data_IF_671394400195
#
_entry.id   IF_671394400195
#
_cell.length_a   1.000
_cell.length_b   1.000
_cell.length_c   1.000
_cell.angle_alpha   90.00
_cell.angle_beta   90.00
_cell.angle_gamma   90.00
#
_symmetry.space_group_name_H-M   'P 1'
#
loop_
_entity.id
_entity.type
_entity.pdbx_description
1 polymer ?
#
# COMPACT_ATOMS: atom_id res chain seq x y z
N UNK A 1 0.05 -6.11 18.54
CA UNK A 1 0.13 -5.07 18.68
C UNK A 1 1.00 -4.08 18.18
N UNK A 2 1.59 -3.24 19.35
CA UNK A 2 3.15 -3.35 19.70
C UNK A 2 4.21 -3.48 18.54
N UNK A 3 4.46 -4.70 17.97
CA UNK A 3 5.52 -5.36 17.31
C UNK A 3 4.91 -5.22 15.73
N UNK A 4 3.88 -4.77 15.66
CA UNK A 4 3.21 -4.73 14.06
C UNK A 4 3.54 -3.37 13.88
N UNK A 5 3.44 -2.13 14.47
CA UNK A 5 3.52 -1.06 14.40
C UNK A 5 5.20 -0.52 14.41
N UNK A 6 5.55 -1.40 15.07
CA UNK A 6 7.43 -1.16 15.10
C UNK A 6 7.89 -1.77 13.53
N UNK A 7 7.36 -3.01 13.25
CA UNK A 7 8.06 -3.49 11.89
C UNK A 7 8.02 -2.15 11.11
N UNK A 8 6.22 -1.56 10.66
CA UNK A 8 5.36 -1.14 9.60
C UNK A 8 6.36 0.38 10.30
N UNK A 9 6.78 0.77 11.20
CA UNK A 9 7.91 2.05 11.02
C UNK A 9 9.38 2.03 11.03
N UNK A 10 9.89 0.62 11.29
CA UNK A 10 11.09 0.09 10.59
C UNK A 10 10.94 0.13 8.47
N UNK A 11 9.93 -0.59 8.14
CA UNK A 11 9.99 -0.79 6.54
C UNK A 11 9.63 0.68 6.16
N UNK A 12 8.60 1.56 6.74
CA UNK A 12 8.58 3.03 6.04
C UNK A 12 10.05 3.80 6.26
N UNK A 13 10.77 3.65 7.27
CA UNK A 13 12.34 4.87 7.35
C UNK A 13 12.89 3.72 6.01
N UNK A 14 13.33 2.91 5.68
CA UNK A 14 13.98 2.04 5.52
C UNK A 14 13.46 2.31 3.79
N UNK A 15 12.16 2.75 3.02
CA UNK A 15 11.74 3.28 1.92
C UNK A 15 11.84 4.37 1.59
N UNK A 16 12.04 5.59 3.13
CA UNK A 16 11.89 6.80 3.11
C UNK A 16 13.03 7.33 2.80
N UNK A 17 14.34 6.58 3.19
CA UNK A 17 15.71 6.91 3.54
C UNK A 17 16.06 7.59 1.83
N UNK A 18 16.00 6.47 1.33
CA UNK A 18 16.16 6.60 -0.40
C UNK A 18 15.99 8.08 -1.10
N UNK A 19 15.02 8.17 -0.40
CA UNK A 19 13.94 9.40 -1.14
C UNK A 19 14.87 11.09 -1.03
N UNK A 20 16.01 10.99 -0.04
CA UNK A 20 16.51 12.22 0.51
C UNK A 20 15.74 13.34 0.92
N UNK A 21 14.14 13.00 1.10
CA UNK A 21 13.43 13.96 1.52
C UNK A 21 12.60 14.47 -0.06
N UNK A 22 11.47 14.78 0.24
CA UNK A 22 10.59 15.77 -0.87
C UNK A 22 10.68 17.05 -1.18
N UNK A 23 11.36 17.21 -2.34
CA UNK A 23 11.13 18.38 -2.91
C UNK A 23 9.91 19.41 -2.86
N UNK A 24 8.54 18.81 -2.57
CA UNK A 24 7.47 19.07 -2.40
C UNK A 24 6.09 18.26 -1.90
N UNK A 25 5.91 18.85 -1.22
CA UNK A 25 4.65 18.58 -0.20
C UNK A 25 4.35 17.67 -0.60
N UNK A 26 3.23 17.66 -2.02
CA UNK A 26 2.37 16.99 -3.00
C UNK A 26 3.00 14.81 -2.75
N UNK A 27 4.88 15.11 -3.36
CA UNK A 27 5.59 14.06 -3.20
C UNK A 27 5.48 13.18 -1.77
N UNK A 28 5.45 13.70 -0.98
CA UNK A 28 5.44 13.56 0.40
C UNK A 28 4.03 12.37 0.84
N UNK A 29 3.21 13.48 0.46
CA UNK A 29 2.18 12.59 0.21
C UNK A 29 1.47 11.43 -0.31
N UNK A 30 2.19 11.14 -1.80
CA UNK A 30 2.12 10.64 -2.72
C UNK A 30 2.65 9.58 -2.40
N UNK A 31 4.07 9.32 -1.76
CA UNK A 31 4.92 8.48 -1.34
C UNK A 31 4.24 7.52 -0.25
N UNK A 32 3.49 8.00 0.77
CA UNK A 32 3.03 7.83 2.09
C UNK A 32 1.93 7.38 1.43
N UNK A 33 0.75 7.40 0.66
CA UNK A 33 -0.06 7.08 0.65
C UNK A 33 -0.09 6.01 -0.23
N UNK A 34 1.16 5.53 -1.06
CA UNK A 34 1.68 4.69 -1.97
C UNK A 34 2.34 3.67 -1.44
N UNK A 35 2.75 3.65 -0.15
CA UNK A 35 3.99 3.18 0.21
C UNK A 35 2.24 2.11 1.62
N UNK A 36 1.69 3.29 2.32
CA UNK A 36 0.48 2.31 3.04
C UNK A 36 -0.30 1.38 2.29
N UNK A 37 -0.47 1.88 0.72
CA UNK A 37 -1.37 0.93 -0.04
C UNK A 37 -0.76 -0.89 -0.01
N UNK A 38 0.75 -0.34 -0.81
CA UNK A 38 1.59 -1.49 -0.97
C UNK A 38 1.41 -2.41 -0.02
N UNK A 39 1.73 -1.56 1.38
CA UNK A 39 2.47 -2.66 2.64
C UNK A 39 0.50 -3.39 3.27
N UNK A 40 -0.02 -2.89 2.71
CA UNK A 40 -1.35 -3.10 3.76
C UNK A 40 -2.27 -4.09 2.59
N UNK A 41 -2.00 -4.30 1.55
CA UNK A 41 -3.09 -4.50 0.34
C UNK A 41 -2.49 -5.36 -0.86
N UNK A 42 -1.08 -4.92 -0.77
CA UNK A 42 -0.11 -5.92 -1.83
C UNK A 42 0.95 -6.74 -1.68
N UNK A 43 1.39 -6.15 -0.28
CA UNK A 43 3.14 -6.65 0.21
C UNK A 43 2.30 -8.26 1.28
N UNK A 44 3.03 -9.32 0.70
CA UNK A 44 2.85 -10.78 1.51
C UNK A 44 3.74 -10.17 2.51
N UNK A 45 3.64 -10.60 4.04
CA UNK A 45 4.36 -10.51 5.09
C UNK A 45 4.68 -11.75 5.95
N UNK A 46 5.75 -12.09 5.84
CA UNK A 46 6.19 -13.58 6.41
C UNK A 46 5.79 -13.75 7.52
N UNK A 47 5.33 -12.81 8.42
CA UNK A 47 4.55 -13.23 9.90
C UNK A 47 3.19 -13.13 9.38
N UNK A 48 2.81 -13.11 8.68
CA UNK A 48 1.11 -13.47 7.90
C UNK A 48 1.00 -14.54 7.77
N UNK A 49 2.15 -15.58 7.48
CA UNK A 49 2.02 -16.52 6.71
C UNK A 49 2.00 -16.07 5.19
N UNK A 50 2.79 -15.54 4.77
CA UNK A 50 2.81 -14.96 3.22
C UNK A 50 0.89 -14.11 2.80
N UNK A 51 0.36 -13.72 4.09
CA UNK A 51 -0.82 -13.52 3.61
C UNK A 51 -0.53 -11.61 3.59
N UNK A 52 -1.48 -11.01 2.73
CA UNK A 52 -1.47 -9.22 3.41
C UNK A 52 -1.93 -9.05 4.53
N UNK A 53 -1.96 -7.87 5.49
CA UNK A 53 -2.59 -7.47 6.12
C UNK A 53 -4.37 -7.09 6.39
N UNK A 54 -4.44 -6.71 5.26
CA UNK A 54 -6.01 -6.36 4.46
C UNK A 54 -6.14 -7.30 3.03
N UNK A 55 -6.80 -7.99 3.21
CA UNK A 55 -7.42 -9.09 2.25
C UNK A 55 -8.46 -8.91 1.47
N UNK A 56 -8.37 -8.62 0.39
CA UNK A 56 -8.98 -7.94 -1.13
C UNK A 56 -8.95 -9.09 -1.90
N UNK A 57 -10.68 -10.14 -1.69
CA UNK A 57 -10.50 -10.81 -2.85
C UNK A 57 -10.18 -10.87 -4.33
N UNK A 58 -10.77 -9.44 -4.47
CA UNK A 58 -10.62 -9.22 -5.98
C UNK A 58 -9.37 -8.60 -6.30
N UNK A 59 -8.46 -8.87 -5.47
CA UNK A 59 -6.34 -8.46 -5.66
C UNK A 59 -5.98 -10.06 -5.54
N UNK A 60 -6.59 -11.11 -5.22
CA UNK A 60 -5.80 -12.48 -4.82
C UNK A 60 -6.00 -13.23 -6.16
N UNK A 61 -6.66 -13.43 -6.98
CA UNK A 61 -6.88 -13.81 -8.62
C UNK A 61 -5.82 -13.44 -9.56
N UNK A 62 -5.27 -12.10 -9.33
CA UNK A 62 -4.31 -11.54 -10.32
C UNK A 62 -3.01 -12.40 -10.27
N UNK A 63 -2.75 -12.24 -11.22
CA UNK A 63 -1.17 -13.11 -11.48
C UNK A 63 0.03 -12.39 -11.19
N UNK A 64 0.03 -10.75 -11.23
CA UNK A 64 1.60 -10.00 -10.84
C UNK A 64 0.81 -8.67 -10.03
N UNK A 65 1.88 -8.49 -9.58
CA UNK A 65 2.13 -7.22 -9.13
C UNK A 65 1.19 -6.02 -9.80
N UNK A 66 1.79 -5.93 -11.18
CA UNK A 66 0.96 -4.93 -12.18
C UNK A 66 -0.41 -4.88 -11.82
N UNK A 67 -0.53 -6.13 -12.24
CA UNK A 67 -1.91 -6.27 -12.57
C UNK A 67 -2.94 -5.75 -11.13
N UNK A 68 -2.45 -6.37 -9.82
CA UNK A 68 -3.01 -6.08 -8.59
C UNK A 68 -3.11 -4.21 -8.56
N UNK A 69 -1.86 -3.58 -8.38
CA UNK A 69 -2.28 -2.18 -8.70
C UNK A 69 -3.38 -1.35 -9.68
N UNK A 70 -3.11 -1.99 -10.53
CA UNK A 70 -4.10 -1.72 -11.58
C UNK A 70 -5.45 -2.04 -11.25
N UNK A 71 -6.20 -3.23 -10.67
CA UNK A 71 -7.16 -3.32 -10.11
C UNK A 71 -7.56 -2.27 -8.70
N UNK A 72 -6.55 -2.22 -8.09
CA UNK A 72 -6.53 -1.74 -6.65
C UNK A 72 -6.81 0.06 -7.02
N UNK A 73 -6.63 0.14 -7.92
CA UNK A 73 -6.90 2.02 -8.55
C UNK A 73 -8.02 1.73 -9.21
N UNK A 74 -8.34 0.92 -9.71
CA UNK A 74 -9.61 1.12 -10.59
C UNK A 74 -10.40 0.94 -8.94
N UNK A 75 -10.85 -0.09 -8.28
CA UNK A 75 -11.46 0.28 -7.15
C UNK A 75 -11.40 1.37 -6.46
N UNK A 76 -10.18 2.28 -6.42
CA UNK A 76 -10.45 3.57 -5.68
C UNK A 76 -11.36 4.36 -6.63
N UNK A 77 -11.17 4.07 -7.67
CA UNK A 77 -11.59 5.31 -8.41
C UNK A 77 -12.96 4.86 -8.73
N UNK A 78 -13.65 3.76 -9.05
CA UNK A 78 -15.32 3.66 -8.13
C UNK A 78 -15.65 3.86 -7.22
N UNK A 79 -14.46 4.27 -6.37
CA UNK A 79 -15.23 4.28 -5.07
C UNK A 79 -15.43 5.75 -4.81
N UNK A 80 -14.43 6.72 -5.64
CA UNK A 80 -14.64 8.19 -5.55
C UNK A 80 -16.22 8.36 -6.34
N UNK A 81 -16.47 8.00 -7.28
CA UNK A 81 -17.17 8.38 -8.75
C UNK A 81 -18.88 8.04 -7.29
N UNK A 82 -18.70 6.65 -6.78
CA UNK A 82 -19.89 6.60 -5.71
C UNK A 82 -20.01 7.53 -4.85
N UNK A 83 -19.09 8.20 -4.24
CA UNK A 83 -18.89 9.40 -3.50
C UNK A 83 -19.82 10.58 -3.89
N UNK A 84 -19.29 10.89 -5.16
CA UNK A 84 -20.14 11.95 -5.86
C UNK A 84 -21.00 11.90 -6.16
N UNK A 85 -21.83 11.04 -5.99
CA UNK A 85 -23.44 10.85 -6.12
C UNK A 85 -24.28 11.28 -4.72
#
# INVERSE_FOLDING_TARGET
>A
MKQIIERFHRTFKGNYRPTHGFGAEEGSVSFVTLFVAYFNFLRPHGALESRVPVVLPELDSLPHMPARWGKLIAMAQDFLEQQAV
#
